data_IF_775859082903
#
_entry.id   IF_775859082903
#
_cell.length_a   1.000
_cell.length_b   1.000
_cell.length_c   1.000
_cell.angle_alpha   90.00
_cell.angle_beta   90.00
_cell.angle_gamma   90.00
#
_symmetry.space_group_name_H-M   'P 1'
#
loop_
_entity.id
_entity.type
_entity.pdbx_description
1 polymer ?
#
# COMPACT_ATOMS: atom_id res chain seq x y z
N UNK A 1 -24.58 4.05 0.41
CA UNK A 1 -24.60 4.49 1.70
C UNK A 1 -23.56 6.18 1.65
N UNK A 2 -24.21 6.72 2.22
CA UNK A 2 -23.80 8.00 2.12
C UNK A 2 -22.34 8.59 3.41
N UNK A 3 -21.44 9.27 3.06
CA UNK A 3 -19.99 9.40 3.59
C UNK A 3 -20.66 10.64 4.92
N UNK A 4 -20.65 10.40 6.14
CA UNK A 4 -20.78 11.55 7.02
C UNK A 4 -19.87 12.54 6.46
N UNK A 5 -18.62 12.76 6.34
CA UNK A 5 -17.71 13.70 6.39
C UNK A 5 -18.24 14.74 5.16
N UNK A 6 -18.57 14.19 3.98
CA UNK A 6 -18.24 14.48 2.90
C UNK A 6 -19.79 14.44 2.05
N UNK A 7 -20.73 13.85 2.33
CA UNK A 7 -22.37 13.30 2.08
C UNK A 7 -22.34 13.25 0.22
N UNK A 8 -20.81 12.49 -0.30
CA UNK A 8 -20.83 11.45 -1.29
C UNK A 8 -21.49 10.24 -1.29
N UNK A 9 -21.90 9.80 -2.14
CA UNK A 9 -22.72 8.39 -2.55
C UNK A 9 -21.28 7.57 -2.56
N UNK A 10 -21.60 6.45 -1.72
CA UNK A 10 -20.54 5.14 -1.69
C UNK A 10 -21.13 4.20 -1.49
N UNK A 11 -20.25 3.32 -2.37
CA UNK A 11 -20.42 2.19 -2.34
C UNK A 11 -20.69 0.95 -1.22
N UNK A 12 -21.20 -0.28 -1.14
CA UNK A 12 -21.17 -0.79 0.06
C UNK A 12 -19.84 -1.90 0.60
N UNK A 13 -18.97 -1.61 -1.07
CA UNK A 13 -18.03 -2.06 -0.30
C UNK A 13 -16.57 -1.20 -0.16
N UNK A 14 -17.01 -0.08 0.57
CA UNK A 14 -15.80 0.81 0.39
C UNK A 14 -15.64 1.11 1.45
N UNK A 15 -14.10 0.47 1.54
CA UNK A 15 -13.16 0.86 2.81
C UNK A 15 -12.81 2.20 2.95
N UNK A 16 -12.35 3.25 2.29
CA UNK A 16 -12.55 4.62 2.29
C UNK A 16 -13.23 5.11 1.16
N UNK A 17 -13.46 6.92 1.84
CA UNK A 17 -14.72 7.15 1.14
C UNK A 17 -13.99 8.09 -0.57
N UNK A 18 -13.82 7.50 -1.85
CA UNK A 18 -12.83 7.96 -2.74
C UNK A 18 -13.11 8.98 -3.19
N UNK A 19 -14.16 10.11 -2.44
CA UNK A 19 -14.55 11.39 -2.91
C UNK A 19 -13.31 12.24 -1.77
N UNK A 20 -13.37 11.80 -0.69
CA UNK A 20 -12.65 12.92 0.48
C UNK A 20 -11.82 12.19 1.18
N UNK A 21 -11.77 10.90 0.80
CA UNK A 21 -10.57 10.00 1.66
C UNK A 21 -10.76 9.81 2.94
N UNK A 22 -12.04 9.83 3.47
CA UNK A 22 -12.43 9.45 4.82
C UNK A 22 -12.64 7.65 5.16
N UNK A 23 -12.01 7.37 6.12
CA UNK A 23 -11.82 5.67 6.16
C UNK A 23 -13.05 5.44 6.96
N UNK A 24 -14.04 4.20 6.64
CA UNK A 24 -15.29 3.64 6.79
C UNK A 24 -15.60 2.65 7.33
N UNK A 25 -14.29 1.25 7.30
CA UNK A 25 -14.15 0.68 7.82
C UNK A 25 -12.92 -0.31 8.30
N UNK A 26 -12.79 -0.63 9.02
CA UNK A 26 -11.99 -2.12 9.42
C UNK A 26 -11.97 -3.33 8.97
N UNK A 27 -11.25 -3.83 8.01
CA UNK A 27 -11.52 -4.95 7.49
C UNK A 27 -12.16 -6.64 8.36
N UNK A 28 -13.13 -6.70 7.57
CA UNK A 28 -13.10 -8.19 8.11
C UNK A 28 -11.92 -9.10 6.67
N UNK A 29 -10.81 -9.49 6.94
CA UNK A 29 -10.17 -10.50 6.63
C UNK A 29 -10.93 -11.70 6.08
N UNK A 30 -10.76 -12.47 5.09
CA UNK A 30 -11.20 -13.59 4.99
C UNK A 30 -12.04 -13.49 3.64
N UNK A 31 -11.60 -12.81 2.09
CA UNK A 31 -11.94 -14.03 0.97
C UNK A 31 -12.01 -13.30 -0.58
N UNK A 32 -10.50 -13.38 -0.61
CA UNK A 32 -9.93 -13.88 -2.28
C UNK A 32 -9.56 -12.56 -3.16
N UNK A 33 -9.08 -11.98 -3.11
CA UNK A 33 -7.44 -11.61 -4.01
C UNK A 33 -6.84 -11.03 -3.63
N UNK A 34 -6.09 -12.28 -4.20
CA UNK A 34 -4.75 -12.65 -4.26
C UNK A 34 -3.81 -11.74 -4.32
N UNK A 35 -2.87 -11.21 -2.93
CA UNK A 35 -1.61 -10.02 -3.16
C UNK A 35 -0.61 -10.81 -3.34
N UNK A 36 -0.91 -10.39 -5.32
CA UNK A 36 0.21 -11.87 -5.65
C UNK A 36 1.60 -11.20 -5.49
N UNK A 37 2.47 -11.93 -4.59
CA UNK A 37 3.64 -12.16 -4.40
C UNK A 37 4.21 -11.51 -5.62
N UNK A 38 5.09 -11.18 -5.65
CA UNK A 38 6.64 -10.25 -6.56
C UNK A 38 6.86 -8.82 -6.35
N UNK A 39 7.54 -8.56 -5.22
CA UNK A 39 8.92 -8.59 -5.18
C UNK A 39 10.10 -8.22 -4.50
N UNK A 40 10.81 -9.62 -4.43
CA UNK A 40 11.62 -9.38 -3.14
C UNK A 40 12.42 -10.27 -3.95
N UNK A 41 13.39 -9.73 -5.04
CA UNK A 41 14.86 -9.68 -5.11
C UNK A 41 16.14 -9.64 -4.16
N UNK A 42 15.78 -10.53 -3.23
CA UNK A 42 17.09 -10.77 -2.28
C UNK A 42 18.54 -10.94 -3.62
N UNK A 43 19.69 -9.33 -2.87
CA UNK A 43 20.30 -9.59 -3.79
C UNK A 43 21.08 -8.38 -3.05
N UNK A 44 21.76 -8.86 -2.03
CA UNK A 44 23.27 -8.46 -1.44
C UNK A 44 24.45 -7.83 -2.24
N UNK A 45 24.97 -6.78 -2.65
CA UNK A 45 26.22 -7.09 -3.10
C UNK A 45 26.93 -5.47 -2.25
N UNK A 46 27.25 -5.62 -1.09
CA UNK A 46 28.42 -5.30 -0.57
C UNK A 46 29.63 -4.71 -1.48
N UNK A 47 29.97 -3.68 -1.90
CA UNK A 47 31.20 -3.33 -2.68
C UNK A 47 31.93 -1.80 -2.51
N UNK A 48 31.77 -1.14 -1.13
CA UNK A 48 32.29 -0.26 -0.83
C UNK A 48 33.36 -0.15 -0.81
N UNK A 49 34.02 -0.57 -1.99
CA UNK A 49 36.10 -0.02 -1.98
C UNK A 49 36.21 1.25 -1.95
N UNK A 50 36.29 2.08 -1.01
CA UNK A 50 36.97 3.30 -1.63
C UNK A 50 38.53 2.78 -1.62
N UNK A 51 39.59 4.13 -1.69
CA UNK A 51 40.90 3.25 -1.75
C UNK A 51 41.75 3.10 -2.76
N UNK A 52 41.40 3.79 -4.29
CA UNK A 52 42.81 4.11 -4.96
C UNK A 52 43.28 5.33 -4.41
N UNK A 53 44.15 5.29 -3.44
CA UNK A 53 45.87 5.14 -3.67
C UNK A 53 46.34 5.85 -4.62
N UNK A 54 47.20 6.92 -3.98
CA UNK A 54 48.12 7.99 -4.89
C UNK A 54 49.58 7.43 -6.05
N UNK A 55 50.56 7.82 -6.02
CA UNK A 55 51.24 9.25 -5.37
C UNK A 55 50.64 10.67 -5.80
#
# INVERSE_FOLDING_TARGET
MRCPKCRAELPEDSESCPECGFALRPVPVEASDSPATTSTPSGRRSGSTPLRSGP
#
